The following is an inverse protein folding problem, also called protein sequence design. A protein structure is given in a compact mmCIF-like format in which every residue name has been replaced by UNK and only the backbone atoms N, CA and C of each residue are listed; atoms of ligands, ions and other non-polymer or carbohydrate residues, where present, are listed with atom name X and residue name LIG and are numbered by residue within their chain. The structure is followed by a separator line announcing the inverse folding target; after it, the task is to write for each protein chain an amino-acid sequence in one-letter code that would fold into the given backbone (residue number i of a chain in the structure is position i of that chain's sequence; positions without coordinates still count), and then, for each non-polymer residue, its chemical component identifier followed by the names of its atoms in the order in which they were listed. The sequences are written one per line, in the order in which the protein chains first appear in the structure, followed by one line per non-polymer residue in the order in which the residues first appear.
data_IF_073138309899
#
_entry.id   IF_073138309899
#
_cell.length_a   1.000
_cell.length_b   1.000
_cell.length_c   1.000
_cell.angle_alpha   90.00
_cell.angle_beta   90.00
_cell.angle_gamma   90.00
#
_symmetry.space_group_name_H-M   'P 1'
#
loop_
_entity.id
_entity.type
_entity.pdbx_description
1 polymer ?
#
# COMPACT_ATOMS: atom_id res chain seq x y z
N UNK A 1 6.85 -8.13 30.11
CA UNK A 1 6.38 -8.69 29.24
C UNK A 1 5.53 -10.10 29.28
N UNK A 2 5.29 -10.28 30.49
CA UNK A 2 4.22 -11.58 31.20
C UNK A 2 3.07 -11.14 30.86
N UNK A 3 2.70 -9.32 31.47
CA UNK A 3 1.36 -9.24 31.39
C UNK A 3 1.06 -8.66 30.21
N UNK A 4 1.75 -8.46 28.91
CA UNK A 4 0.73 -8.44 27.66
C UNK A 4 0.66 -9.21 26.88
N UNK A 5 1.20 -10.66 27.31
CA UNK A 5 0.40 -12.17 26.93
C UNK A 5 -0.70 -12.36 27.28
N UNK A 6 -0.47 -12.48 28.83
CA UNK A 6 -2.03 -12.38 29.37
C UNK A 6 -3.23 -11.94 28.88
N UNK A 7 -3.09 -10.80 28.62
CA UNK A 7 -4.52 -10.22 27.95
C UNK A 7 -4.87 -10.15 26.52
N UNK A 8 -4.34 -11.36 25.98
CA UNK A 8 -4.16 -11.32 24.48
C UNK A 8 -4.47 -12.70 23.91
N UNK A 9 -4.69 -14.19 24.97
CA UNK A 9 -4.20 -15.06 24.61
C UNK A 9 -5.43 -15.18 23.50
N UNK A 10 -6.24 -14.70 23.07
CA UNK A 10 -7.93 -14.44 21.95
C UNK A 10 -7.35 -14.22 20.88
N UNK A 11 -6.36 -12.80 20.77
CA UNK A 11 -6.07 -12.47 19.72
C UNK A 11 -5.24 -12.84 18.44
N UNK A 12 -6.31 -13.24 17.21
CA UNK A 12 -5.52 -14.12 16.35
C UNK A 12 -4.65 -13.78 15.37
N UNK A 13 -3.98 -12.07 16.11
CA UNK A 13 -2.53 -11.75 14.92
C UNK A 13 -1.36 -11.83 16.00
N UNK A 14 -0.33 -11.05 15.37
CA UNK A 14 0.83 -10.94 15.85
C UNK A 14 0.86 -10.07 16.84
N UNK A 15 2.13 -10.10 18.17
CA UNK A 15 2.08 -8.89 18.81
C UNK A 15 3.31 -8.13 18.35
N UNK A 16 2.66 -6.96 18.36
CA UNK A 16 4.21 -5.60 18.16
C UNK A 16 4.69 -5.25 19.43
N UNK A 17 5.77 -5.14 19.70
CA UNK A 17 6.36 -4.41 21.13
C UNK A 17 7.54 -3.00 20.24
N UNK A 18 6.97 -1.81 20.53
CA UNK A 18 7.93 -1.05 20.01
C UNK A 18 8.38 0.07 21.68
N UNK A 19 9.66 -0.20 21.98
CA UNK A 19 10.49 0.38 22.92
C UNK A 19 11.57 1.44 22.62
N UNK A 20 11.47 2.43 22.98
CA UNK A 20 11.98 3.64 22.97
C UNK A 20 11.83 4.84 24.12
N UNK A 21 13.07 5.53 24.64
CA UNK A 21 13.23 6.98 25.27
C UNK A 21 11.67 7.54 25.18
N UNK A 22 11.27 7.84 26.46
CA UNK A 22 10.16 8.32 26.32
C UNK A 22 10.68 10.37 25.85
N UNK A 23 11.64 10.82 26.07
CA UNK A 23 11.95 11.68 25.50
C UNK A 23 11.66 12.03 23.90
N UNK A 24 12.09 10.74 23.41
CA UNK A 24 12.27 10.50 22.03
C UNK A 24 11.08 10.14 21.56
N UNK A 25 9.72 9.56 22.09
CA UNK A 25 8.72 9.56 21.59
C UNK A 25 8.15 10.66 22.02
N UNK A 26 7.89 11.14 23.22
CA UNK A 26 7.09 12.37 23.97
C UNK A 26 7.37 13.64 24.32
N UNK A 27 8.62 14.06 24.15
CA UNK A 27 9.99 15.15 24.38
C UNK A 27 9.29 16.38 24.17
N UNK A 28 8.78 17.38 24.40
CA UNK A 28 7.96 18.80 24.23
C UNK A 28 8.92 19.00 22.93
N UNK A 29 10.31 18.94 22.84
CA UNK A 29 11.21 20.10 21.52
C UNK A 29 10.79 18.76 20.27
N UNK A 30 11.08 17.73 20.87
CA UNK A 30 11.73 16.97 19.83
C UNK A 30 11.11 15.22 19.45
N UNK A 31 9.99 15.29 20.53
CA UNK A 31 9.22 13.96 20.38
C UNK A 31 8.46 13.49 19.75
N UNK A 32 8.95 12.56 18.86
CA UNK A 32 7.69 11.79 17.57
C UNK A 32 6.60 12.26 17.56
N UNK A 33 5.79 11.88 18.48
CA UNK A 33 4.28 11.46 18.95
C UNK A 33 3.99 12.71 19.39
N UNK A 34 4.33 14.04 19.32
CA UNK A 34 4.38 14.98 20.32
C UNK A 34 4.98 16.42 19.28
N UNK A 35 6.40 16.74 19.32
CA UNK A 35 6.65 17.72 18.57
C UNK A 35 6.76 17.31 17.35
N UNK A 36 6.88 16.42 16.46
CA UNK A 36 7.86 15.94 15.40
C UNK A 36 6.63 15.46 14.34
N UNK A 37 5.29 15.48 14.89
CA UNK A 37 4.31 13.52 14.25
C UNK A 37 3.84 14.49 12.87
N UNK A 38 4.01 15.35 12.73
CA UNK A 38 3.71 16.06 11.11
C UNK A 38 5.53 15.75 10.28
N UNK A 39 6.45 15.70 10.75
CA UNK A 39 7.92 15.57 10.17
C UNK A 39 7.54 14.11 9.57
N UNK A 40 8.08 14.78 8.40
CA UNK A 40 8.39 13.46 7.29
C UNK A 40 10.05 13.01 7.06
N UNK A 41 10.24 11.91 6.23
CA UNK A 41 11.36 11.32 5.72
C UNK A 41 12.20 11.38 7.24
N UNK A 42 13.56 11.91 7.01
CA UNK A 42 14.49 11.06 8.02
C UNK A 42 14.32 12.07 9.04
N UNK A 43 13.83 13.52 8.54
CA UNK A 43 13.54 14.32 10.33
C UNK A 43 12.53 13.58 11.01
N UNK A 44 11.37 13.06 10.60
CA UNK A 44 10.25 12.32 11.32
C UNK A 44 11.03 11.17 11.72
N UNK A 45 12.12 10.75 11.81
CA UNK A 45 12.68 8.98 12.00
C UNK A 45 13.15 9.54 13.25
N UNK A 46 13.04 8.13 14.30
CA UNK A 46 13.49 8.45 15.65
C UNK A 46 14.04 6.54 15.37
N UNK A 47 15.03 6.66 16.57
CA UNK A 47 15.32 4.66 16.77
C UNK A 47 14.62 4.71 17.95
N UNK A 48 14.45 3.04 17.54
CA UNK A 48 13.85 2.62 18.65
C UNK A 48 14.29 0.83 18.77
N UNK A 49 13.83 0.24 19.19
CA UNK A 49 13.89 -1.43 19.27
C UNK A 49 12.39 -1.89 19.24
N UNK A 50 12.35 -3.40 18.17
CA UNK A 50 10.70 -3.67 17.84
C UNK A 50 11.21 -5.29 17.71
N UNK A 51 10.46 -5.54 18.56
CA UNK A 51 9.89 -7.24 19.02
C UNK A 51 8.86 -7.34 17.93
N UNK A 52 8.35 -8.46 17.51
CA UNK A 52 7.10 -8.88 17.22
C UNK A 52 7.56 -10.52 17.32
N UNK A 53 6.01 -10.96 17.88
CA UNK A 53 5.90 -12.20 18.68
C UNK A 53 4.76 -12.52 17.90
N UNK A 54 4.67 -14.54 18.20
CA UNK A 54 3.58 -14.97 17.96
C UNK A 54 2.30 -15.14 18.58
N UNK A 55 1.52 -15.72 18.42
CA UNK A 55 0.56 -15.61 19.98
C UNK A 55 1.02 -16.47 20.94
N UNK A 56 2.00 -17.27 20.56
CA UNK A 56 2.34 -18.08 21.78
C UNK A 56 3.57 -17.11 22.56
N UNK A 57 3.73 -16.14 22.17
CA UNK A 57 4.88 -14.98 22.67
C UNK A 57 6.23 -15.73 22.24
N UNK A 58 6.58 -16.56 21.11
CA UNK A 58 7.92 -17.22 20.84
C UNK A 58 8.21 -15.62 19.87
N UNK A 59 9.57 -14.88 20.06
CA UNK A 59 10.01 -14.11 19.34
C UNK A 59 10.37 -14.07 18.00
N UNK A 60 9.96 -13.52 17.00
CA UNK A 60 9.96 -13.68 15.59
C UNK A 60 10.84 -12.74 15.17
N UNK A 61 10.91 -11.41 15.19
CA UNK A 61 12.05 -10.45 15.18
C UNK A 61 12.23 -9.90 16.47
N UNK A 62 13.31 -9.39 16.52
CA UNK A 62 13.79 -8.50 17.70
C UNK A 62 15.07 -8.24 17.54
N UNK A 63 15.02 -6.39 17.42
CA UNK A 63 16.35 -5.96 16.88
C UNK A 63 16.24 -4.00 16.53
N UNK A 64 17.40 -3.14 16.52
CA UNK A 64 16.88 -2.06 16.38
C UNK A 64 16.90 -1.20 15.41
N UNK A 65 15.80 -0.54 14.73
CA UNK A 65 15.30 0.13 13.74
C UNK A 65 14.94 1.53 13.76
N UNK A 66 14.20 2.01 12.98
CA UNK A 66 13.80 3.01 12.75
C UNK A 66 11.83 3.71 13.18
N UNK A 67 11.74 4.24 13.58
CA UNK A 67 10.30 4.62 14.09
C UNK A 67 9.80 5.90 12.94
N UNK A 68 8.65 5.95 11.81
CA UNK A 68 8.52 6.70 11.26
C UNK A 68 6.85 7.14 11.68
N UNK A 69 6.32 8.39 11.82
CA UNK A 69 4.45 8.08 11.26
C UNK A 69 4.23 7.82 10.43
N UNK A 70 3.11 7.10 9.61
CA UNK A 70 3.15 7.24 8.45
C UNK A 70 1.34 7.64 8.40
N UNK A 71 1.48 7.53 6.97
CA UNK A 71 0.36 8.80 6.59
C UNK A 71 0.36 10.43 6.09
N UNK A 72 -0.65 10.83 5.62
CA UNK A 72 -0.70 12.45 5.57
C UNK A 72 -1.42 13.29 6.67
N UNK A 73 -3.00 13.21 6.11
CA UNK A 73 -3.67 14.15 6.98
C UNK A 73 -4.30 13.03 8.14
N UNK A 74 -3.98 11.74 8.28
CA UNK A 74 -4.16 10.69 9.42
C UNK A 74 -2.92 10.83 10.47
N UNK A 75 -2.19 11.61 9.93
CA UNK A 75 -0.82 12.18 10.89
C UNK A 75 -1.47 12.82 12.44
N UNK A 76 -2.30 13.61 12.11
CA UNK A 76 -3.50 14.05 13.01
C UNK A 76 -4.46 13.22 13.83
N UNK A 77 -4.67 12.08 13.14
CA UNK A 77 -5.40 11.06 14.18
C UNK A 77 -4.70 10.78 15.44
N UNK A 78 -5.51 10.55 16.67
CA UNK A 78 -5.42 10.35 17.84
C UNK A 78 -4.66 8.79 17.88
N UNK A 79 -5.28 7.75 16.89
CA UNK A 79 -4.14 6.62 16.48
C UNK A 79 -3.20 6.68 15.53
N UNK A 80 -2.41 6.85 15.36
CA UNK A 80 -1.02 6.56 14.75
C UNK A 80 -1.00 5.17 13.59
N UNK A 81 -0.63 6.19 12.36
CA UNK A 81 -0.26 4.48 11.70
C UNK A 81 1.48 5.00 11.74
N UNK A 82 2.33 3.86 11.60
CA UNK A 82 3.51 3.85 11.55
C UNK A 82 4.48 3.22 10.39
N UNK A 83 5.73 3.59 10.34
CA UNK A 83 6.66 3.02 9.65
C UNK A 83 7.48 2.46 10.06
N UNK A 84 8.03 0.95 10.49
CA UNK A 84 9.14 0.67 11.05
C UNK A 84 10.40 -0.04 9.96
N UNK A 85 11.34 0.37 10.12
CA UNK A 85 12.53 0.28 9.12
C UNK A 85 13.48 0.06 9.37
N UNK A 86 14.44 -0.84 8.95
CA UNK A 86 15.29 -2.08 9.31
C UNK A 86 16.23 -0.59 8.39
N UNK A 87 18.13 -0.85 9.12
CA UNK A 87 18.55 0.07 8.88
C UNK A 87 19.63 -0.52 9.59
N UNK A 88 21.09 -0.41 8.53
CA UNK A 88 22.61 -0.99 9.21
C UNK A 88 22.78 0.08 10.13
N UNK A 89 22.47 1.18 10.15
CA UNK A 89 22.92 1.98 11.20
C UNK A 89 22.34 1.77 12.60
N UNK A 90 21.05 1.12 12.73
CA UNK A 90 20.57 1.45 13.72
C UNK A 90 21.20 -0.34 14.43
N UNK A 91 21.52 -1.31 13.10
CA UNK A 91 21.90 -2.72 13.76
C UNK A 91 22.13 -3.21 12.35
N UNK A 92 23.26 -3.50 12.66
CA UNK A 92 24.69 -3.91 11.61
C UNK A 92 24.49 -5.28 11.58
N UNK A 93 24.08 -6.43 12.73
CA UNK A 93 23.54 -7.39 12.76
C UNK A 93 22.26 -7.79 11.87
N UNK A 94 21.48 -6.90 11.68
CA UNK A 94 20.14 -6.87 11.58
C UNK A 94 19.85 -5.87 10.45
N UNK A 95 20.07 -5.63 9.12
CA UNK A 95 20.20 -4.58 8.38
C UNK A 95 18.80 -4.95 7.40
N UNK A 96 17.72 -5.73 7.80
CA UNK A 96 16.32 -6.29 7.17
C UNK A 96 15.83 -7.04 8.53
N UNK A 97 14.82 -6.71 8.33
CA UNK A 97 13.39 -7.93 9.03
C UNK A 97 13.76 -9.41 8.38
N UNK A 98 13.91 -10.03 8.94
CA UNK A 98 14.43 -11.64 8.59
C UNK A 98 13.16 -12.29 8.85
N UNK A 99 11.44 -12.55 8.83
CA UNK A 99 11.08 -13.22 8.95
C UNK A 99 9.32 -13.71 8.07
N UNK A 100 9.06 -14.74 7.93
CA UNK A 100 7.59 -14.70 7.25
C UNK A 100 6.70 -13.60 7.59
N UNK A 101 6.63 -12.90 6.81
CA UNK A 101 5.35 -11.81 8.00
C UNK A 101 4.07 -11.91 6.90
N UNK A 102 4.12 -12.03 6.12
CA UNK A 102 3.12 -12.18 5.43
C UNK A 102 2.43 -14.10 4.75
N UNK A 103 2.74 -15.17 5.53
CA UNK A 103 2.69 -15.64 5.23
C UNK A 103 2.91 -16.48 3.93
N UNK A 104 3.62 -16.68 3.24
CA UNK A 104 4.17 -17.90 2.10
C UNK A 104 4.64 -16.65 1.07
N UNK A 105 4.37 -15.23 0.93
CA UNK A 105 4.52 -14.31 -0.36
C UNK A 105 5.60 -14.71 -0.76
N UNK A 106 5.55 -14.44 -1.76
CA UNK A 106 6.75 -15.13 -3.04
C UNK A 106 6.89 -13.89 -4.03
N UNK A 107 8.34 -13.87 -5.00
CA UNK A 107 8.20 -12.95 -5.80
C UNK A 107 7.64 -12.56 -6.95
N UNK A 108 7.08 -11.55 -7.71
CA UNK A 108 6.08 -11.56 -9.03
C UNK A 108 7.00 -11.76 -10.38
N UNK A 109 8.43 -11.78 -10.02
CA UNK A 109 9.32 -11.96 -11.78
C UNK A 109 9.28 -13.52 -12.03
N UNK A 110 8.58 -14.04 -11.55
CA UNK A 110 8.08 -15.46 -12.72
C UNK A 110 9.20 -16.49 -11.76
N UNK A 111 9.92 -16.05 -10.76
CA UNK A 111 11.08 -17.01 -9.96
C UNK A 111 10.08 -17.87 -8.88
N UNK A 112 9.24 -16.95 -8.54
CA UNK A 112 8.21 -17.52 -7.28
C UNK A 112 8.82 -17.40 -6.03
N UNK A 113 9.86 -17.09 -5.77
CA UNK A 113 10.63 -17.03 -4.13
C UNK A 113 10.54 -16.69 -3.24
N UNK A 114 10.11 -17.54 -2.20
CA UNK A 114 10.13 -16.89 -0.92
C UNK A 114 10.44 -15.57 -0.51
N UNK A 115 9.74 -14.98 0.20
CA UNK A 115 10.11 -13.26 0.45
C UNK A 115 10.35 -13.21 1.97
N UNK A 116 11.35 -13.63 2.51
CA UNK A 116 11.81 -13.59 3.68
C UNK A 116 12.08 -12.82 4.74
N UNK A 117 13.10 -11.65 3.94
CA UNK A 117 13.66 -10.17 3.83
C UNK A 117 13.21 -9.19 3.33
N UNK A 118 12.91 -8.28 4.40
CA UNK A 118 11.93 -6.78 4.54
C UNK A 118 12.64 -5.66 4.78
N UNK A 119 12.85 -4.64 3.93
CA UNK A 119 13.21 -3.21 4.25
C UNK A 119 12.62 -2.34 5.57
N UNK A 120 11.30 -2.61 5.24
CA UNK A 120 10.61 -1.85 6.52
C UNK A 120 8.90 -2.55 6.35
N UNK A 121 8.32 -2.16 7.34
CA UNK A 121 6.55 -2.62 7.16
C UNK A 121 5.60 -1.53 8.12
N UNK A 122 4.85 -1.40 7.43
CA UNK A 122 3.36 -0.72 8.04
C UNK A 122 2.99 -0.72 9.30
N UNK A 123 2.71 -0.18 10.04
CA UNK A 123 1.32 -0.81 10.84
C UNK A 123 0.52 0.20 10.72
N UNK A 124 -0.65 0.02 9.86
CA UNK A 124 -1.79 0.80 9.66
C UNK A 124 -2.76 0.63 10.59
N UNK A 125 -3.07 1.52 11.28
CA UNK A 125 -3.68 2.01 11.81
C UNK A 125 -5.74 1.44 11.52
N UNK A 126 -6.44 0.90 12.70
CA UNK A 126 -7.58 0.74 12.01
C UNK A 126 -9.01 1.75 12.95
N UNK A 127 -9.55 1.83 12.11
CA UNK A 127 -10.63 3.09 12.88
C UNK A 127 -10.06 4.29 12.15
N UNK A 128 -9.61 4.42 11.19
CA UNK A 128 -10.10 5.83 10.71
C UNK A 128 -10.99 6.70 10.23
N UNK A 129 -11.36 7.87 10.66
CA UNK A 129 -12.38 8.45 10.42
C UNK A 129 -13.50 8.02 9.24
N UNK A 130 -12.98 7.57 8.69
CA UNK A 130 -13.75 6.91 6.95
C UNK A 130 -13.88 5.37 7.11
N UNK A 131 -13.10 4.70 8.23
CA UNK A 131 -13.13 3.44 8.13
C UNK A 131 -13.81 2.92 9.83
N UNK A 132 -15.16 2.69 10.11
CA UNK A 132 -15.70 2.97 11.42
C UNK A 132 -15.66 1.38 11.31
N UNK A 133 -15.31 0.35 10.89
CA UNK A 133 -15.19 -0.82 10.75
C UNK A 133 -13.67 -1.09 11.31
N UNK A 134 -12.92 -0.20 10.74
CA UNK A 134 -11.04 -0.79 11.01
C UNK A 134 -10.89 -2.07 10.05
N UNK A 135 -11.61 -2.56 8.70
CA UNK A 135 -11.21 -3.89 7.82
C UNK A 135 -11.29 -3.11 6.71
N UNK A 136 -11.88 -2.01 6.18
CA UNK A 136 -11.97 -1.89 4.33
C UNK A 136 -10.56 -1.79 3.76
N UNK A 137 -9.61 -1.32 4.16
CA UNK A 137 -8.40 -1.94 3.75
C UNK A 137 -8.05 -3.54 3.11
N UNK A 138 -8.15 -4.37 4.18
CA UNK A 138 -7.87 -5.21 4.54
C UNK A 138 -9.11 -6.52 3.38
N UNK A 139 -10.26 -5.49 3.68
CA UNK A 139 -11.45 -6.49 2.37
C UNK A 139 -10.83 -5.56 1.16
N UNK A 140 -10.69 -5.04 0.99
CA UNK A 140 -10.06 -4.56 -0.16
C UNK A 140 -9.34 -4.80 -0.83
N UNK A 141 -8.37 -5.11 -0.34
CA UNK A 141 -6.86 -6.07 -0.68
C UNK A 141 -7.26 -7.30 -1.01
N UNK A 142 -8.27 -7.49 0.07
CA UNK A 142 -8.92 -8.98 -0.06
C UNK A 142 -9.82 -9.52 -1.48
N UNK A 143 -10.35 -8.42 -1.43
CA UNK A 143 -11.20 -8.62 -2.84
C UNK A 143 -10.29 -8.61 -4.55
N UNK A 144 -9.18 -7.43 -3.89
CA UNK A 144 -8.74 -6.70 -5.23
C UNK A 144 -7.78 -8.56 -5.76
N UNK A 145 -7.38 -9.13 -4.53
CA UNK A 145 -6.47 -10.30 -4.61
C UNK A 145 -7.67 -11.43 -5.33
N UNK A 146 -8.38 -11.61 -5.36
CA UNK A 146 -9.60 -12.40 -5.88
C UNK A 146 -9.98 -12.22 -7.30
N UNK A 147 -9.87 -10.77 -7.67
CA UNK A 147 -9.90 -10.24 -8.91
C UNK A 147 -8.53 -9.94 -9.58
N UNK A 148 -7.48 -10.60 -9.22
CA UNK A 148 -6.47 -10.98 -10.19
C UNK A 148 -5.58 -9.94 -9.93
N UNK A 149 -5.81 -9.04 -9.30
CA UNK A 149 -4.50 -8.15 -8.45
C UNK A 149 -3.39 -8.67 -7.70
N UNK A 150 -2.34 -8.98 -8.31
CA UNK A 150 -1.43 -9.89 -8.25
C UNK A 150 -0.40 -9.25 -6.98
N UNK A 151 -0.55 -7.96 -7.02
CA UNK A 151 0.66 -7.29 -5.80
C UNK A 151 -0.19 -6.64 -5.02
N UNK A 152 -1.82 -6.83 -5.14
CA UNK A 152 -2.66 -6.06 -4.04
C UNK A 152 -1.80 -6.64 -2.42
N UNK A 153 -1.75 -5.42 -1.59
CA UNK A 153 -1.18 -5.72 -0.23
C UNK A 153 -1.48 -6.83 0.47
N UNK A 154 -0.58 -7.85 1.17
CA UNK A 154 -0.92 -8.61 1.94
C UNK A 154 -1.27 -7.58 3.47
N UNK A 155 -2.12 -8.53 4.54
CA UNK A 155 -2.72 -7.62 5.91
C UNK A 155 -2.71 -9.04 6.39
N UNK A 156 -1.89 -8.44 7.81
CA UNK A 156 -1.59 -9.06 9.11
C UNK A 156 -1.97 -8.40 10.56
N UNK A 157 -3.36 -9.20 10.79
CA UNK A 157 -3.53 -8.58 12.44
C UNK A 157 -2.48 -7.95 12.88
N UNK A 158 -1.77 -6.96 13.95
CA UNK A 158 -1.37 -6.87 14.76
C UNK A 158 -1.49 -6.61 16.03
N UNK A 159 -1.49 -6.40 17.31
CA UNK A 159 -1.95 -5.75 18.48
C UNK A 159 -0.17 -4.99 18.78
N UNK A 160 -0.75 -3.69 18.94
CA UNK A 160 0.45 -2.89 19.26
C UNK A 160 0.87 -2.55 20.42
N UNK A 161 2.29 -2.44 21.05
CA UNK A 161 2.22 -1.68 22.39
C UNK A 161 3.43 -0.74 21.95
N UNK A 162 3.60 0.33 22.81
CA UNK A 162 4.79 1.31 22.96
C UNK A 162 4.79 1.67 24.33
N UNK A 163 6.55 1.25 24.64
CA UNK A 163 6.72 1.38 26.14
C UNK A 163 5.59 0.23 27.44
N UNK A 164 5.18 -0.70 26.53
CA UNK A 164 4.19 -1.69 27.11
C UNK A 164 2.81 -1.41 27.35
N UNK A 165 2.78 -0.11 26.96
CA UNK A 165 0.93 0.04 27.03
C UNK A 165 0.64 0.21 25.63
N UNK A 166 -0.68 -0.78 25.46
CA UNK A 166 -1.30 -1.28 24.81
C UNK A 166 -1.70 0.16 23.55
N UNK A 167 -1.94 0.41 22.39
CA UNK A 167 -1.87 1.07 21.13
C UNK A 167 -3.09 1.21 20.21
N UNK A 168 -3.48 -0.56 20.24
CA UNK A 168 -4.92 -0.81 19.69
C UNK A 168 -4.31 -1.99 18.50
N UNK A 169 -5.37 -2.50 17.97
CA UNK A 169 -5.34 -3.64 16.68
C UNK A 169 -4.53 -2.76 15.51
N UNK A 170 -3.85 -2.96 14.59
CA UNK A 170 -2.99 -2.81 13.31
C UNK A 170 -3.25 -3.82 12.45
N UNK A 171 -3.28 -2.95 11.12
CA UNK A 171 -2.80 -4.19 10.26
C UNK A 171 -1.28 -4.02 9.95
N UNK A 172 -0.22 -5.15 10.09
CA UNK A 172 1.03 -4.84 9.43
C UNK A 172 0.79 -5.19 7.71
N UNK A 173 1.56 -4.68 6.86
CA UNK A 173 1.44 -4.34 5.66
C UNK A 173 2.70 -3.96 4.98
N UNK A 174 3.31 -4.48 3.87
CA UNK A 174 4.31 -4.07 2.91
C UNK A 174 4.06 -2.58 2.70
N UNK A 175 5.23 -1.86 3.40
CA UNK A 175 5.75 -0.84 2.60
C UNK A 175 5.44 -0.11 0.80
N UNK A 176 4.60 0.63 0.44
CA UNK A 176 5.00 1.52 -0.59
C UNK A 176 5.88 2.18 -1.12
N UNK A 177 6.91 1.22 -1.40
CA UNK A 177 8.08 2.24 -1.63
C UNK A 177 9.12 1.28 -2.77
N UNK A 178 10.06 1.93 -3.34
CA UNK A 178 11.05 0.99 -4.31
C UNK A 178 11.82 0.45 -3.76
N UNK A 179 12.05 0.40 -2.27
CA UNK A 179 12.66 -0.84 -1.58
C UNK A 179 11.84 -2.48 -1.32
N UNK A 180 10.26 -1.99 -1.29
CA UNK A 180 8.91 -2.97 -1.49
C UNK A 180 9.13 -3.53 -2.62
N UNK A 181 9.36 -2.34 -3.82
CA UNK A 181 8.85 -2.90 -5.17
C UNK A 181 10.47 -3.92 -5.66
N UNK A 182 11.59 -3.49 -4.99
CA UNK A 182 12.88 -4.84 -5.23
C UNK A 182 12.25 -5.76 -4.54
N UNK A 183 11.89 -5.75 -3.62
CA UNK A 183 11.80 -6.99 -2.73
C UNK A 183 10.88 -7.70 -3.60
N UNK A 184 9.52 -7.34 -3.76
CA UNK A 184 8.51 -7.94 -4.35
C UNK A 184 8.55 -8.04 -6.07
N UNK A 185 9.12 -7.50 -6.80
CA UNK A 185 9.80 -8.23 -8.20
C UNK A 185 11.13 -8.64 -8.26
N UNK A 186 12.12 -8.72 -7.31
CA UNK A 186 13.28 -9.59 -7.04
C UNK A 186 14.40 -8.33 -8.17
N UNK A 187 14.34 -7.18 -8.16
CA UNK A 187 14.98 -6.09 -8.70
C UNK A 187 16.24 -6.07 -7.75
N UNK A 188 17.32 -6.19 -8.02
CA UNK A 188 18.58 -6.05 -7.56
C UNK A 188 19.05 -4.45 -7.07
N UNK A 189 18.49 -4.28 -8.35
CA UNK A 189 19.08 -2.57 -8.24
C UNK A 189 17.95 -1.70 -7.67
N UNK A 190 17.54 -1.52 -6.43
CA UNK A 190 16.39 -0.29 -6.26
C UNK A 190 16.52 1.02 -7.04
N UNK A 191 18.01 1.65 -6.73
CA UNK A 191 18.11 2.42 -7.94
C UNK A 191 17.61 2.96 -9.29
N UNK A 192 17.23 1.73 -9.91
CA UNK A 192 16.35 1.70 -11.02
C UNK A 192 14.99 1.44 -11.04
N UNK A 193 14.93 1.87 -10.11
CA UNK A 193 13.23 1.93 -9.73
C UNK A 193 12.79 3.17 -9.71
N UNK A 194 12.11 3.90 -10.69
CA UNK A 194 10.86 5.46 -10.47
C UNK A 194 9.64 4.81 -9.69
N UNK A 195 9.69 5.97 -8.64
CA UNK A 195 8.18 5.83 -8.10
C UNK A 195 7.60 7.46 -8.50
N UNK A 196 6.27 7.31 -8.60
CA UNK A 196 5.70 9.05 -8.64
C UNK A 196 4.54 8.72 -7.85
N UNK A 197 4.30 9.72 -6.84
CA UNK A 197 2.97 10.45 -6.39
C UNK A 197 2.31 11.52 -6.54
N UNK A 198 1.32 11.56 -7.79
CA UNK A 198 0.78 12.48 -8.23
C UNK A 198 0.52 13.96 -7.54
N UNK A 199 -0.04 13.23 -6.87
CA UNK A 199 -0.95 14.47 -5.80
C UNK A 199 -0.02 14.41 -4.44
N UNK A 200 0.15 13.87 -3.64
CA UNK A 200 1.20 13.28 -2.27
C UNK A 200 2.62 14.62 -1.78
N UNK A 201 2.72 15.29 -3.11
CA UNK A 201 4.49 15.56 -2.84
C UNK A 201 4.47 16.65 -1.85
N UNK A 202 3.06 17.56 -1.45
CA UNK A 202 2.52 18.57 -0.97
C UNK A 202 2.62 18.05 0.75
N UNK A 203 1.79 16.63 0.69
CA UNK A 203 1.27 15.99 1.99
C UNK A 203 1.89 15.69 2.60
N UNK A 204 3.20 14.67 1.86
CA UNK A 204 3.78 13.51 2.61
C UNK A 204 5.38 13.63 2.76
N UNK A 205 5.53 14.67 2.39
CA UNK A 205 7.42 14.94 1.68
C UNK A 205 8.09 13.62 1.25
N UNK A 206 7.05 13.19 1.16
CA UNK A 206 7.52 11.80 -0.07
C UNK A 206 7.93 12.68 -1.51
N UNK A 207 9.18 13.44 -2.04
CA UNK A 207 9.04 13.97 -3.22
C UNK A 207 9.74 12.93 -3.83
N UNK A 208 8.46 12.89 -4.96
CA UNK A 208 9.31 12.32 -6.32
C UNK A 208 9.92 13.06 -6.88
N UNK A 209 11.52 12.18 -7.39
CA UNK A 209 12.14 13.34 -8.08
C UNK A 209 11.75 14.33 -8.88
N UNK A 210 11.84 15.27 -9.10
CA UNK A 210 10.95 16.50 -9.75
C UNK A 210 11.25 16.12 -11.57
N UNK A 211 12.12 15.44 -11.97
CA UNK A 211 12.69 14.51 -13.29
C UNK A 211 11.77 13.65 -13.46
N UNK A 212 11.41 12.64 -12.75
CA UNK A 212 10.80 11.62 -13.03
C UNK A 212 9.08 11.97 -12.76
N UNK A 213 8.22 12.83 -12.07
CA UNK A 213 7.24 13.08 -12.46
C UNK A 213 7.01 13.84 -13.64
N UNK A 214 7.73 14.85 -13.65
CA UNK A 214 7.91 15.27 -15.34
C UNK A 214 7.80 14.54 -16.45
N UNK A 215 8.93 12.89 -16.18
CA UNK A 215 8.41 12.33 -17.12
C UNK A 215 7.35 11.53 -17.55
N UNK A 216 6.19 11.50 -16.25
CA UNK A 216 5.34 10.64 -16.43
C UNK A 216 4.04 11.80 -16.66
N UNK A 217 4.10 13.20 -16.55
CA UNK A 217 3.33 13.87 -16.80
C UNK A 217 3.38 14.15 -18.58
N UNK A 218 4.41 13.69 -18.81
CA UNK A 218 4.95 14.24 -20.40
C UNK A 218 4.51 13.06 -21.21
N UNK A 219 4.33 11.52 -20.77
CA UNK A 219 3.69 10.38 -20.98
C UNK A 219 2.12 10.90 -20.89
N UNK A 220 1.87 11.67 -19.73
CA UNK A 220 -0.08 11.60 -19.94
C UNK A 220 -0.33 12.43 -20.45
N UNK A 221 0.48 13.46 -21.45
CA UNK A 221 0.27 14.71 -21.81
C UNK A 221 0.27 13.62 -23.72
N UNK A 222 1.10 13.44 -23.66
CA UNK A 222 0.90 12.44 -25.25
C UNK A 222 -0.12 11.19 -25.36
N UNK A 223 -0.30 10.84 -23.83
CA UNK A 223 -1.66 9.86 -24.35
C UNK A 223 -2.88 10.80 -24.23
N UNK A 224 -3.31 11.71 -23.94
CA UNK A 224 -4.37 12.19 -23.60
C UNK A 224 -4.69 12.97 -25.33
N UNK A 225 -3.68 13.34 -26.04
CA UNK A 225 -3.51 13.64 -27.17
C UNK A 225 -2.96 13.15 -28.55
N UNK A 226 -3.24 11.56 -28.05
CA UNK A 226 -2.44 10.56 -28.98
C UNK A 226 -3.99 10.38 -30.00
N UNK A 227 -3.90 9.90 -31.23
CA UNK A 227 -4.96 9.09 -31.82
C UNK A 227 -4.52 7.66 -31.41
N UNK A 228 -5.50 6.83 -30.95
CA UNK A 228 -5.80 5.62 -30.09
C UNK A 228 -6.05 5.14 -31.21
N UNK A 229 -6.11 5.46 -32.27
CA UNK A 229 -6.12 4.40 -33.38
C UNK A 229 -5.46 3.74 -34.76
N UNK A 230 -3.67 4.81 -34.33
CA UNK A 230 -3.03 4.61 -35.27
C UNK A 230 -2.28 3.71 -34.68
N UNK A 231 -1.47 2.20 -35.20
CA UNK A 231 -0.94 1.29 -34.43
C UNK A 231 0.20 1.85 -33.94
N UNK A 232 0.89 2.84 -35.05
CA UNK A 232 2.23 3.50 -34.42
C UNK A 232 2.08 4.33 -33.20
N UNK A 233 0.85 4.36 -33.18
CA UNK A 233 1.08 5.21 -31.48
C UNK A 233 0.70 4.16 -30.53
N UNK A 234 0.02 3.23 -30.60
CA UNK A 234 -0.48 2.07 -29.90
C UNK A 234 0.83 1.40 -29.55
N UNK A 235 1.54 1.06 -30.50
CA UNK A 235 3.22 0.74 -30.51
C UNK A 235 4.14 1.81 -29.27
N UNK A 236 3.97 2.74 -29.56
CA UNK A 236 4.37 3.60 -28.28
C UNK A 236 4.09 3.33 -27.06
N UNK A 237 2.82 3.18 -26.68
CA UNK A 237 2.24 3.52 -25.59
C UNK A 237 2.29 2.18 -25.17
N UNK A 238 2.23 0.94 -25.79
CA UNK A 238 2.62 -0.47 -25.06
C UNK A 238 4.68 -0.32 -24.75
N UNK A 239 5.12 0.33 -25.20
CA UNK A 239 6.67 0.76 -25.05
C UNK A 239 6.45 1.40 -23.56
N UNK A 240 5.73 1.91 -23.07
CA UNK A 240 5.96 3.14 -22.26
C UNK A 240 5.04 2.34 -21.17
N UNK A 241 3.27 1.77 -21.47
CA UNK A 241 3.04 1.43 -20.35
C UNK A 241 2.77 -0.58 -20.37
N UNK A 242 2.49 -0.61 -18.92
CA UNK A 242 1.90 -1.87 -18.94
C UNK A 242 -0.04 -1.96 -18.92
N UNK A 243 -0.57 -1.78 -20.39
CA UNK A 243 -1.70 -1.40 -20.09
C UNK A 243 -2.85 -2.51 -19.94
N UNK A 244 -2.37 -3.55 -20.22
CA UNK A 244 -2.92 -4.46 -18.98
C UNK A 244 -3.46 -4.46 -17.53
N UNK A 245 -2.03 -4.14 -16.54
CA UNK A 245 -2.17 -3.81 -15.85
C UNK A 245 -2.91 -2.12 -14.97
N UNK A 246 -2.85 -1.49 -16.03
CA UNK A 246 -3.30 -0.30 -16.06
C UNK A 246 -4.32 -0.62 -15.77
N UNK A 247 -5.32 -1.21 -16.77
CA UNK A 247 -6.92 -1.37 -16.94
C UNK A 247 -7.16 -1.98 -15.83
N UNK A 248 -6.26 -3.16 -15.58
CA UNK A 248 -6.87 -4.04 -14.09
C UNK A 248 -6.94 -2.83 -12.95
N UNK A 249 -5.50 -2.03 -12.67
CA UNK A 249 -6.02 -1.18 -11.52
C UNK A 249 -7.06 -0.07 -11.36
N UNK A 250 -7.43 0.20 -13.05
CA UNK A 250 -8.96 1.35 -13.22
C UNK A 250 -10.00 0.14 -12.71
N UNK A 251 -10.16 -0.71 -13.55
CA UNK A 251 -11.59 -2.03 -13.17
C UNK A 251 -11.55 -1.84 -11.90
N UNK A 252 -10.57 -2.11 -10.79
CA UNK A 252 -10.48 -3.00 -9.44
C UNK A 252 -10.93 -1.89 -8.46
N UNK A 253 -10.53 -0.39 -8.82
CA UNK A 253 -10.56 1.03 -8.18
C UNK A 253 -12.06 1.48 -8.17
N UNK A 254 -12.72 1.26 -9.78
CA UNK A 254 -13.74 1.41 -9.82
C UNK A 254 -15.25 0.35 -8.67
N UNK A 255 -14.78 -1.08 -8.89
CA UNK A 255 -15.79 -2.18 -8.58
C UNK A 255 -15.54 -1.90 -6.82
N UNK A 256 -14.37 -1.49 -6.33
CA UNK A 256 -14.12 -1.25 -5.18
C UNK A 256 -15.49 -0.02 -4.35
N UNK A 257 -15.61 1.12 -5.27
CA UNK A 257 -16.13 1.83 -5.28
C UNK A 257 -15.41 2.89 -3.97
N UNK A 258 -13.97 2.76 -4.19
CA UNK A 258 -12.78 3.76 -3.70
C UNK A 258 -13.28 5.25 -3.87
N UNK A 259 -13.09 5.91 -3.23
CA UNK A 259 -14.25 7.18 -3.04
C UNK A 259 -12.91 8.29 -2.71
N UNK A 260 -11.61 7.67 -1.92
CA UNK A 260 -10.78 8.94 -2.40
C UNK A 260 -9.69 8.12 -3.41
N UNK A 261 -10.01 7.92 -4.26
CA UNK A 261 -9.44 8.14 -5.71
C UNK A 261 -10.49 8.91 -6.61
N UNK A 262 -9.82 9.46 -7.76
CA UNK A 262 -8.54 9.62 -8.56
C UNK A 262 -7.82 10.55 -8.30
N UNK A 263 -8.46 11.61 -7.93
CA UNK A 263 -7.90 13.30 -7.14
C UNK A 263 -7.01 13.09 -6.20
N UNK A 264 -6.99 11.86 -5.49
CA UNK A 264 -6.04 11.58 -4.58
C UNK A 264 -5.45 9.77 -4.87
N UNK A 265 -4.48 9.32 -4.18
CA UNK A 265 -4.37 8.24 -3.45
C UNK A 265 -3.59 7.41 -5.10
N UNK A 266 -2.98 8.43 -6.12
CA UNK A 266 -2.76 8.11 -7.47
C UNK A 266 -1.22 8.13 -6.93
N UNK A 267 -0.46 6.70 -7.55
CA UNK A 267 0.97 6.00 -7.42
C UNK A 267 1.49 5.54 -8.75
N UNK A 268 2.44 6.10 -9.71
CA UNK A 268 3.12 4.79 -10.32
C UNK A 268 4.39 5.10 -10.25
N UNK A 269 4.55 3.48 -10.81
CA UNK A 269 6.18 3.26 -11.12
C UNK A 269 6.54 2.72 -12.60
N UNK A 270 8.01 2.48 -12.18
CA UNK A 270 8.59 1.69 -13.67
C UNK A 270 9.76 1.62 -12.84
N UNK A 271 11.02 0.19 -13.59
CA UNK A 271 11.96 -0.14 -13.87
C UNK A 271 12.40 -0.06 -15.12
N UNK A 272 13.78 0.47 -14.68
CA UNK A 272 14.81 0.54 -16.00
C UNK A 272 14.87 -0.58 -16.83
N UNK A 273 14.90 -0.04 -17.95
CA UNK A 273 14.74 -1.26 -19.06
C UNK A 273 16.36 -2.12 -19.12
N UNK A 274 15.81 -3.25 -18.58
CA UNK A 274 16.95 -4.21 -18.36
C UNK A 274 17.09 -5.72 -19.26
N UNK A 275 15.80 -5.58 -19.88
CA UNK A 275 15.69 -7.12 -20.47
C UNK A 275 14.87 -8.18 -19.75
N UNK A 276 14.12 -8.01 -18.15
CA UNK A 276 13.87 -8.98 -17.06
C UNK A 276 12.30 -8.26 -16.89
N UNK A 277 11.59 -9.41 -16.63
CA UNK A 277 10.63 -9.11 -16.12
C UNK A 277 10.26 -8.19 -15.74
N UNK A 278 9.18 -7.27 -15.30
CA UNK A 278 8.87 -5.65 -14.78
C UNK A 278 10.09 -4.80 -14.61
N UNK A 279 11.24 -5.03 -15.62
CA UNK A 279 12.21 -4.42 -15.64
C UNK A 279 12.46 -4.25 -17.44
N UNK A 280 11.67 -3.33 -17.68
CA UNK A 280 10.85 -3.08 -19.30
C UNK A 280 10.56 -1.54 -19.11
N UNK A 281 10.65 -1.01 -18.75
CA UNK A 281 10.66 0.78 -18.71
C UNK A 281 9.43 1.16 -18.40
N UNK A 282 8.23 0.46 -18.45
CA UNK A 282 6.73 0.37 -18.54
C UNK A 282 6.39 0.76 -17.23
N UNK A 283 5.55 1.89 -17.45
CA UNK A 283 4.59 2.54 -16.11
C UNK A 283 3.31 1.79 -15.81
N UNK A 284 3.51 1.28 -14.22
CA UNK A 284 2.57 0.64 -13.93
C UNK A 284 1.74 1.33 -12.30
N UNK A 285 0.70 0.62 -12.46
CA UNK A 285 0.27 1.84 -11.08
C UNK A 285 0.27 0.85 -9.66
N UNK A 286 -0.10 1.37 -8.78
CA UNK A 286 0.15 1.04 -7.33
C UNK A 286 -1.15 1.01 -7.03
N UNK A 287 -2.13 0.17 -5.94
CA UNK A 287 -3.17 -0.35 -5.62
C UNK A 287 -2.94 0.16 -3.92
N UNK A 288 -3.62 0.89 -3.52
CA UNK A 288 -3.18 1.66 -2.15
C UNK A 288 -4.09 2.43 -1.40
N UNK A 289 -4.20 2.58 -0.35
CA UNK A 289 -4.98 3.59 0.59
C UNK A 289 -6.70 2.85 0.48
N UNK A 290 -7.06 1.96 0.48
CA UNK A 290 -8.39 1.42 0.31
C UNK A 290 -9.62 1.84 1.44
N UNK A 291 -8.84 2.15 2.75
CA UNK A 291 -9.86 2.73 3.96
C UNK A 291 -11.03 3.31 3.37
N UNK A 292 -11.28 3.89 2.22
CA UNK A 292 -12.77 4.74 1.81
C UNK A 292 -13.40 3.64 0.63
N UNK A 293 -13.46 2.49 0.57
CA UNK A 293 -14.24 1.75 -0.16
C UNK A 293 -15.51 1.67 0.13
N UNK A 294 -16.54 1.27 -0.61
CA UNK A 294 -17.74 1.16 -0.58
C UNK A 294 -18.43 2.01 -0.33
N UNK A 295 -17.76 3.56 -0.45
CA UNK A 295 -18.79 4.75 -0.58
C UNK A 295 -19.69 4.66 -0.35
N UNK A 296 -20.86 5.83 -0.57
CA UNK A 296 -22.31 6.17 -1.12
C UNK A 296 -22.35 5.77 -2.70
N UNK A 297 -23.28 5.09 -3.08
CA UNK A 297 -24.00 4.58 -4.13
C UNK A 297 -23.41 6.09 -5.15
N UNK A 298 -23.64 7.55 -5.27
CA UNK A 298 -23.48 8.52 -5.41
C UNK A 298 -22.24 8.68 -6.00
N UNK A 299 -21.37 8.57 -5.22
CA UNK A 299 -19.80 8.60 -5.33
C UNK A 299 -18.93 7.50 -6.42
N UNK A 300 -19.75 6.21 -5.78
CA UNK A 300 -19.30 5.54 -7.05
C UNK A 300 -19.59 5.14 -8.58
N UNK A 301 -21.10 6.07 -8.72
CA UNK A 301 -21.30 6.69 -10.17
C UNK A 301 -20.79 7.93 -10.87
N UNK A 302 -20.05 9.03 -9.52
CA UNK A 302 -19.06 10.15 -9.68
C UNK A 302 -18.05 9.39 -10.02
N UNK A 303 -17.57 8.57 -9.49
CA UNK A 303 -15.88 8.09 -9.56
C UNK A 303 -16.21 7.07 -10.98
N UNK A 304 -16.90 6.80 -11.17
CA UNK A 304 -17.05 5.76 -13.05
C UNK A 304 -17.06 6.62 -14.05
N UNK A 305 -17.73 7.86 -13.63
CA UNK A 305 -18.03 9.32 -15.01
C UNK A 305 -17.00 9.75 -15.37
N UNK A 306 -16.10 9.77 -13.84
CA UNK A 306 -14.71 11.17 -13.56
C UNK A 306 -13.57 9.76 -14.62
N UNK A 307 -13.45 8.70 -14.14
CA UNK A 307 -12.65 7.39 -14.68
C UNK A 307 -12.61 7.54 -15.63
N UNK A 308 -14.04 7.56 -16.44
CA UNK A 308 -14.32 7.13 -17.99
C UNK A 308 -14.38 8.09 -18.87
N UNK A 309 -14.48 9.34 -18.64
CA UNK A 309 -15.24 10.55 -19.33
C UNK A 309 -14.18 11.68 -19.23
N UNK A 310 -13.53 11.86 -18.31
CA UNK A 310 -13.02 13.16 -17.57
C UNK A 310 -10.75 12.69 -17.77
N UNK A 311 -10.59 13.79 -18.60
CA UNK A 311 -9.32 13.65 -18.88
C UNK A 311 -8.66 14.64 -17.39
N UNK A 312 -9.37 15.03 -16.37
CA UNK A 312 -8.73 15.82 -14.66
C UNK A 312 -7.90 14.69 -14.03
N UNK A 313 -7.15 15.18 -13.42
CA UNK A 313 -6.15 14.38 -12.51
C UNK A 313 -5.57 13.40 -12.70
N UNK A 314 -4.49 14.22 -14.05
CA UNK A 314 -3.75 12.97 -14.84
C UNK A 314 -4.19 11.60 -15.49
N UNK A 315 -5.91 11.34 -15.68
CA UNK A 315 -6.09 10.40 -15.34
C UNK A 315 -6.18 10.34 -17.04
N UNK A 316 -5.57 8.91 -17.98
CA UNK A 316 -5.27 8.51 -18.80
C UNK A 316 -6.19 7.35 -19.36
N UNK A 317 -7.32 6.93 -18.21
CA UNK A 317 -7.98 5.64 -19.14
C UNK A 317 -9.17 6.12 -20.09
N UNK A 318 -9.82 7.52 -20.13
CA UNK A 318 -10.53 7.83 -21.28
C UNK A 318 -9.59 8.03 -22.51
N UNK A 319 -8.71 8.40 -22.25
CA UNK A 319 -7.29 8.29 -23.69
C UNK A 319 -7.52 6.80 -24.40
N UNK A 320 -7.28 6.16 -23.31
CA UNK A 320 -7.40 4.65 -23.42
C UNK A 320 -8.12 3.99 -24.41
N UNK A 321 -9.28 4.21 -23.63
CA UNK A 321 -10.83 3.62 -24.47
C UNK A 321 -11.28 4.06 -25.44
N UNK A 322 -10.39 4.99 -26.33
CA UNK A 322 -10.20 5.25 -27.95
C UNK A 322 -10.40 4.21 -28.50
N UNK A 323 -9.31 3.36 -28.10
CA UNK A 323 -8.77 2.17 -28.74
C UNK A 323 -9.75 1.05 -28.58
N UNK A 324 -10.59 0.30 -29.25
CA UNK A 324 -11.52 -0.53 -29.34
C UNK A 324 -11.39 -1.67 -28.69
N UNK A 325 -9.95 -2.29 -28.78
CA UNK A 325 -9.39 -3.71 -28.15
C UNK A 325 -9.12 -3.14 -26.85
N UNK A 326 -8.86 -1.91 -26.89
CA UNK A 326 -8.41 -1.43 -24.96
C UNK A 326 -9.60 -1.12 -24.77
N UNK A 327 -10.90 -0.72 -25.01
CA UNK A 327 -11.99 -0.73 -24.51
C UNK A 327 -12.90 -1.77 -24.20
N UNK A 328 -12.68 -3.07 -25.08
CA UNK A 328 -13.25 -4.27 -25.41
C UNK A 328 -12.40 -4.85 -23.63
N UNK A 329 -10.99 -4.95 -23.92
CA UNK A 329 -10.36 -5.69 -22.73
C UNK A 329 -10.98 -4.92 -21.24
N UNK A 330 -11.12 -3.71 -20.91
CA UNK A 330 -11.83 -3.16 -20.12
C UNK A 330 -12.86 -4.01 -19.53
N UNK A 331 -14.20 -3.97 -20.43
CA UNK A 331 -15.16 -4.33 -20.60
C UNK A 331 -14.86 -5.96 -19.50
N UNK A 332 -14.12 -6.50 -20.41
CA UNK A 332 -14.04 -8.04 -19.69
C UNK A 332 -13.94 -8.43 -18.49
N UNK A 333 -12.67 -7.23 -18.29
CA UNK A 333 -11.89 -7.36 -17.06
C UNK A 333 -13.17 -6.87 -15.89
N UNK A 334 -13.96 -5.60 -16.34
CA UNK A 334 -15.01 -5.96 -15.43
C UNK A 334 -15.47 -7.25 -14.87
N UNK A 335 -16.05 -7.50 -16.37
CA UNK A 335 -17.58 -8.31 -16.08
C UNK A 335 -16.32 -9.47 -15.10
N UNK A 336 -15.49 -10.65 -15.39
CA UNK A 336 -14.38 -11.04 -14.81
C UNK A 336 -14.13 -10.85 -13.49
N UNK A 337 -14.08 -9.57 -13.21
CA UNK A 337 -14.00 -8.98 -11.85
C UNK A 337 -15.11 -8.97 -11.09
N UNK A 338 -16.25 -8.99 -11.81
CA UNK A 338 -17.64 -9.02 -10.96
C UNK A 338 -17.64 -10.19 -10.65
N UNK A 339 -17.36 -10.94 -12.00
CA UNK A 339 -17.71 -12.41 -11.42
C UNK A 339 -16.72 -13.68 -10.09
N UNK A 340 -15.43 -13.10 -10.07
CA UNK A 340 -14.66 -13.58 -9.39
C UNK A 340 -14.57 -13.22 -8.15
N UNK A 341 -15.13 -11.98 -7.81
CA UNK A 341 -14.67 -11.30 -6.52
C UNK A 341 -15.54 -10.12 -6.40
N UNK A 342 -16.68 -9.66 -7.16
CA UNK A 342 -17.69 -8.59 -6.45
C UNK A 342 -18.99 -9.31 -6.23
N UNK A 343 -19.17 -10.37 -6.21
CA UNK A 343 -20.37 -11.02 -5.92
C UNK A 343 -20.54 -10.99 -4.84
N UNK A 344 -22.26 -10.54 -4.29
CA UNK A 344 -22.45 -10.57 -3.17
C UNK A 344 -21.77 -11.31 -1.51
N UNK A 345 -22.03 -12.70 -2.43
CA UNK A 345 -21.85 -13.67 -1.61
C UNK A 345 -20.03 -14.21 -1.14
N UNK A 346 -19.21 -13.62 -2.45
CA UNK A 346 -17.61 -12.86 -2.18
C UNK A 346 -17.39 -12.08 -1.13
N UNK A 347 -18.31 -10.99 -1.06
CA UNK A 347 -18.03 -10.06 -0.68
C UNK A 347 -18.65 -10.26 1.21
N UNK A 348 -19.81 -10.69 1.07
CA UNK A 348 -19.75 -11.09 2.71
C UNK A 348 -19.00 -12.00 3.21
N UNK A 349 -18.76 -13.41 2.33
CA UNK A 349 -17.30 -14.04 3.10
C UNK A 349 -16.21 -13.40 3.26
N UNK A 350 -15.87 -12.25 2.53
CA UNK A 350 -14.55 -11.36 2.90
C UNK A 350 -14.59 -10.53 3.56
N UNK A 351 -15.49 -10.01 4.23
CA UNK A 351 -15.85 -9.13 5.04
C UNK A 351 -16.11 -9.86 6.45
N UNK A 352 -16.46 -11.06 6.86
CA UNK A 352 -16.40 -12.10 8.03
C UNK A 352 -15.37 -12.67 8.04
N UNK A 353 -14.72 -12.91 6.78
CA UNK A 353 -13.25 -13.38 7.32
C UNK A 353 -12.75 -12.01 7.82
N UNK A 354 -12.58 -11.07 7.52
CA UNK A 354 -11.45 -9.73 8.07
C UNK A 354 -12.01 -9.50 9.53
N UNK A 355 -13.63 -9.49 9.42
CA UNK A 355 -13.67 -9.31 10.81
C UNK A 355 -13.83 -10.24 11.83
N UNK A 356 -13.72 -11.58 12.15
CA UNK A 356 -12.98 -12.99 12.57
C UNK A 356 -11.43 -12.58 12.89
N UNK A 357 -10.62 -11.99 12.06
CA UNK A 357 -9.35 -11.49 12.36
C UNK A 357 -9.11 -10.39 12.84
N UNK A 358 -10.17 -9.58 13.28
CA UNK A 358 -9.91 -8.27 13.82
C UNK A 358 -11.24 -8.39 15.09
N UNK A 359 -11.14 -9.71 15.28
CA UNK A 359 -12.90 -9.63 16.80
C UNK A 359 -12.42 -9.16 17.66
N UNK A 360 -11.46 -9.07 18.22
CA UNK A 360 -10.84 -9.34 19.98
C UNK A 360 -10.63 -7.11 20.07
N UNK A 361 -10.49 -6.51 18.75
CA UNK A 361 -10.65 -5.06 18.52
C UNK A 361 -12.00 -4.51 19.34
N UNK A 362 -13.03 -5.25 18.85
CA UNK A 362 -14.56 -4.46 19.38
C UNK A 362 -14.65 -4.75 20.97
N UNK A 363 -14.25 -5.57 21.84
CA UNK A 363 -14.10 -5.78 22.99
C UNK A 363 -13.80 -4.32 23.59
N UNK A 364 -12.70 -3.69 23.54
CA UNK A 364 -11.92 -2.74 23.76
C UNK A 364 -12.17 -1.31 22.99
#
# INVERSE_FOLDING_TARGET
AEDIFASRESFPGLIVSIQADNDTLYGEENGLLSARYMCSGREGECEIQVFVYDQSGTPLIAQNAGLRISGATSRNAIRKSFRVIARKEYDKQHPKFTYDLWNGRTTLDGATKPIQEYSSFILHSVRLAMDSTGIHNSVGYSLARKAGIVDASPTTPAAVYINGKYQGAYFLMPAKTDNALAELYNIEKKEDIEVVSVFEEEKTGTQSRPEILASYLTFVDFLQNADMTDPSVIEQVEAQLDVHQCLQYYAVNLLLGNGDWLDNNLRVWRCKDNGLPYQDGKWRFFLFDLDWIGSFSDLVVMNFEQATQSADYHNILPALLKNPEYKKEFTDLIYQMEEDAFTPEVIDSVFAKEEERMHDEAAY
#
